data_IF_489710449705
#
_entry.id   IF_489710449705
#
_cell.length_a   1.000
_cell.length_b   1.000
_cell.length_c   1.000
_cell.angle_alpha   90.00
_cell.angle_beta   90.00
_cell.angle_gamma   90.00
#
_symmetry.space_group_name_H-M   'P 1'
#
loop_
_entity.id
_entity.type
_entity.pdbx_description
1 polymer ?
#
# COMPACT_ATOMS: atom_id res chain seq x y z
N UNK A 1 -16.65 8.68 -12.34
CA UNK A 1 -15.17 9.09 -12.48
C UNK A 1 -13.97 8.59 -11.94
N UNK A 2 -13.05 8.19 -12.42
CA UNK A 2 -11.79 7.26 -12.42
C UNK A 2 -11.21 7.94 -10.73
N UNK A 3 -11.48 9.45 -10.85
CA UNK A 3 -11.10 9.95 -9.19
C UNK A 3 -11.14 8.91 -8.23
N UNK A 4 -13.06 8.90 -8.69
CA UNK A 4 -13.41 8.26 -7.18
C UNK A 4 -13.35 6.48 -6.83
N UNK A 5 -12.61 6.43 -7.35
CA UNK A 5 -12.10 4.73 -7.96
C UNK A 5 -11.20 4.30 -7.00
N UNK A 6 -11.41 3.53 -5.92
CA UNK A 6 -9.46 3.20 -4.82
C UNK A 6 -8.75 2.52 -5.87
N UNK A 7 -7.99 3.09 -5.25
CA UNK A 7 -6.43 2.47 -5.58
C UNK A 7 -6.15 1.08 -4.80
N UNK A 8 -5.83 0.51 -5.03
CA UNK A 8 -5.18 -0.64 -4.47
C UNK A 8 -3.40 -0.89 -4.72
N UNK A 9 -2.75 -0.02 -3.94
CA UNK A 9 -1.37 -0.53 -4.33
C UNK A 9 -0.84 -2.05 -3.80
N UNK A 10 -0.46 -2.50 -4.74
CA UNK A 10 0.11 -4.01 -4.21
C UNK A 10 1.39 -4.68 -4.69
N UNK A 11 2.05 -4.37 -3.88
CA UNK A 11 3.57 -4.49 -4.20
C UNK A 11 3.66 -6.40 -3.86
N UNK A 12 3.15 -7.46 -4.72
CA UNK A 12 2.98 -8.35 -4.57
C UNK A 12 4.30 -9.01 -5.70
N UNK A 13 4.62 -8.39 -6.57
CA UNK A 13 5.07 -8.68 -8.08
C UNK A 13 6.84 -10.07 -7.07
N UNK A 14 7.24 -9.41 -6.33
CA UNK A 14 8.58 -9.89 -5.61
C UNK A 14 8.24 -10.59 -4.37
N UNK A 15 6.96 -10.58 -3.77
CA UNK A 15 6.50 -10.91 -2.46
C UNK A 15 6.53 -12.78 -2.48
N UNK A 16 6.71 -13.50 -1.22
CA UNK A 16 6.52 -14.75 -1.37
C UNK A 16 5.04 -15.22 -2.00
N UNK A 17 4.95 -16.74 -2.08
CA UNK A 17 3.74 -16.68 -3.32
C UNK A 17 2.42 -17.40 -2.12
N UNK A 18 3.21 -17.75 -0.87
CA UNK A 18 2.06 -17.82 0.17
C UNK A 18 1.93 -16.91 0.75
N UNK A 19 2.13 -15.94 1.11
CA UNK A 19 1.92 -14.82 1.55
C UNK A 19 0.98 -13.74 0.82
N UNK A 20 1.32 -13.60 -0.82
CA UNK A 20 0.25 -13.42 -1.88
C UNK A 20 -1.26 -13.52 -1.70
N UNK A 21 -0.97 -15.39 -1.64
CA UNK A 21 -2.33 -16.17 -1.57
C UNK A 21 -3.32 -15.62 -0.40
N UNK A 22 -2.71 -15.41 0.70
CA UNK A 22 -3.38 -14.84 2.04
C UNK A 22 -3.94 -13.18 1.31
N UNK A 23 -2.91 -12.78 1.27
CA UNK A 23 -3.14 -11.29 1.13
C UNK A 23 -4.38 -11.02 -0.30
N UNK A 24 -4.36 -12.36 -1.31
CA UNK A 24 -5.44 -12.40 -2.23
C UNK A 24 -7.22 -12.64 -1.57
N UNK A 25 -6.69 -13.13 -0.93
CA UNK A 25 -8.13 -13.33 -0.28
C UNK A 25 -8.36 -12.57 0.75
N UNK A 26 -7.64 -11.94 1.46
CA UNK A 26 -8.27 -10.87 1.88
C UNK A 26 -8.65 -9.51 1.40
N UNK A 27 -8.06 -9.41 0.74
CA UNK A 27 -8.54 -8.59 -0.69
C UNK A 27 -9.95 -8.74 -1.25
N UNK A 28 -10.10 -9.96 -1.81
CA UNK A 28 -10.86 -10.26 -2.33
C UNK A 28 -12.03 -10.07 -1.04
N UNK A 29 -12.07 -10.15 -0.44
CA UNK A 29 -13.03 -10.29 1.01
C UNK A 29 -13.47 -8.50 1.11
N UNK A 30 -12.17 -7.90 1.55
CA UNK A 30 -12.43 -6.34 1.76
C UNK A 30 -13.07 -5.65 0.68
N UNK A 31 -12.96 -5.82 -0.71
CA UNK A 31 -13.21 -5.32 -1.88
C UNK A 31 -14.67 -5.87 -2.49
N UNK A 32 -15.31 -6.51 -1.91
CA UNK A 32 -16.59 -7.02 -2.19
C UNK A 32 -17.76 -5.97 -2.21
N UNK A 33 -18.03 -6.25 -3.53
CA UNK A 33 -18.84 -5.08 -3.95
C UNK A 33 -18.34 -3.31 -4.24
N UNK A 34 -17.06 -3.76 -4.32
CA UNK A 34 -16.64 -2.20 -4.25
C UNK A 34 -15.49 -2.22 -5.64
N UNK A 35 -15.84 -0.85 -6.18
CA UNK A 35 -15.24 -0.53 -7.66
C UNK A 35 -13.30 -0.43 -6.86
N UNK A 36 -12.50 -0.90 -7.24
CA UNK A 36 -11.13 -0.97 -7.20
C UNK A 36 -10.15 -0.74 -8.33
N UNK A 37 -9.88 -0.24 -8.59
CA UNK A 37 -7.97 -0.63 -8.90
C UNK A 37 -6.94 -1.38 -8.44
N UNK A 38 -6.46 -2.17 -9.20
CA UNK A 38 -5.07 -2.67 -7.91
C UNK A 38 -4.25 -2.34 -9.39
N UNK A 39 -3.11 -2.31 -8.67
CA UNK A 39 -2.12 -1.76 -9.37
C UNK A 39 -0.74 -2.71 -8.87
N UNK A 40 -0.23 -3.79 -9.34
CA UNK A 40 1.18 -4.51 -9.08
C UNK A 40 2.21 -4.01 -9.86
N UNK A 41 2.56 -3.47 -10.67
CA UNK A 41 3.38 -2.77 -10.76
C UNK A 41 4.22 -1.62 -10.24
N UNK A 42 4.74 -1.97 -9.52
CA UNK A 42 5.49 -0.61 -8.98
C UNK A 42 6.28 0.08 -9.50
N UNK A 43 6.79 -0.68 -10.53
CA UNK A 43 7.49 0.39 -12.16
C UNK A 43 6.64 1.37 -12.17
N UNK A 44 5.11 1.73 -12.13
CA UNK A 44 4.63 2.84 -12.64
C UNK A 44 4.58 3.63 -11.71
N UNK A 45 5.17 3.70 -10.25
CA UNK A 45 5.42 5.00 -10.01
C UNK A 45 6.47 5.93 -9.78
N UNK A 46 7.93 5.29 -10.88
CA UNK A 46 8.33 5.83 -11.34
C UNK A 46 8.13 6.88 -12.34
N UNK A 47 7.41 6.10 -13.28
CA UNK A 47 6.88 6.68 -14.42
C UNK A 47 6.13 8.33 -14.57
N UNK A 48 5.25 8.14 -13.48
CA UNK A 48 4.18 9.45 -13.04
C UNK A 48 4.13 9.58 -11.81
N UNK A 49 5.10 9.99 -10.83
CA UNK A 49 5.16 10.12 -9.61
C UNK A 49 4.01 10.70 -8.45
N UNK A 50 3.60 11.48 -9.39
CA UNK A 50 2.32 12.46 -9.10
C UNK A 50 0.90 11.69 -9.39
N UNK A 51 0.75 10.93 -10.25
CA UNK A 51 -0.50 10.51 -11.18
C UNK A 51 -1.41 10.18 -9.34
N UNK A 52 -1.61 9.70 -8.53
CA UNK A 52 -2.22 9.43 -7.12
C UNK A 52 -2.75 10.52 -6.44
N UNK A 53 -2.34 11.45 -6.78
CA UNK A 53 -2.55 12.95 -5.64
C UNK A 53 -4.22 13.01 -5.65
N UNK A 54 -4.32 13.22 -4.24
CA UNK A 54 -6.21 13.65 -4.48
C UNK A 54 -7.27 12.28 -4.72
N UNK A 55 -6.24 10.86 -4.76
CA UNK A 55 -7.04 10.18 -4.61
C UNK A 55 -7.53 8.89 -3.40
N UNK A 56 -8.02 8.09 -3.22
CA UNK A 56 -8.14 7.34 -2.06
C UNK A 56 -7.92 5.97 -2.58
N UNK A 57 -6.79 5.66 -1.52
CA UNK A 57 -5.78 4.10 -2.00
C UNK A 57 -5.69 3.24 -0.61
N UNK A 58 -5.53 1.90 -0.95
CA UNK A 58 -5.04 0.97 -0.17
C UNK A 58 -4.04 0.15 -0.22
N UNK A 59 -2.84 0.61 0.68
CA UNK A 59 -2.04 -0.28 0.50
C UNK A 59 -1.73 -0.99 1.03
N UNK A 60 -1.82 -2.36 0.06
CA UNK A 60 -2.07 -3.64 0.44
C UNK A 60 -0.57 -4.26 0.27
N UNK A 61 0.20 -5.23 1.66
CA UNK A 61 1.47 -5.18 2.10
C UNK A 61 1.23 -6.50 2.19
N UNK A 62 2.13 -7.45 1.39
CA UNK A 62 2.68 -9.02 2.15
C UNK A 62 4.03 -8.94 2.38
N UNK A 63 4.02 -9.29 3.52
CA UNK A 63 5.92 -9.40 3.78
C UNK A 63 6.30 -10.88 3.58
N UNK A 64 7.29 -11.04 3.59
CA UNK A 64 7.81 -12.35 3.77
C UNK A 64 8.14 -13.35 5.13
N UNK A 65 8.71 -14.03 5.51
CA UNK A 65 9.19 -14.77 6.46
C UNK A 65 10.00 -13.78 7.17
N UNK A 66 10.76 -12.80 6.60
CA UNK A 66 11.48 -12.12 7.22
C UNK A 66 11.06 -10.75 7.81
N UNK A 67 9.73 -10.45 6.74
CA UNK A 67 9.58 -8.89 6.34
C UNK A 67 9.87 -7.95 5.53
N UNK A 68 10.39 -9.37 4.83
CA UNK A 68 11.29 -8.51 3.45
C UNK A 68 10.14 -8.49 2.25
N UNK A 69 9.87 -7.45 1.25
CA UNK A 69 9.02 -7.12 0.64
C UNK A 69 9.56 -5.90 -0.19
N UNK A 70 10.55 -6.46 -1.59
CA UNK A 70 11.25 -5.51 -2.25
C UNK A 70 10.34 -4.48 -3.04
N UNK A 71 8.72 -5.21 -3.47
CA UNK A 71 7.74 -4.09 -3.85
C UNK A 71 7.41 -2.86 -2.65
N UNK A 72 7.73 -3.65 -1.57
CA UNK A 72 7.49 -2.36 -0.61
C UNK A 72 8.26 -1.42 -0.31
N UNK A 73 9.61 -1.81 -0.50
CA UNK A 73 10.76 -0.83 -0.49
C UNK A 73 11.15 0.01 -1.67
N UNK A 74 10.20 -0.52 -2.57
CA UNK A 74 10.11 0.52 -3.77
C UNK A 74 8.90 1.37 -3.82
N UNK A 75 7.85 1.33 -3.09
CA UNK A 75 6.68 2.22 -2.59
C UNK A 75 7.10 3.15 -1.61
N UNK A 76 8.37 2.66 -0.55
CA UNK A 76 8.57 3.77 0.54
C UNK A 76 9.90 4.88 -0.43
N UNK A 77 10.42 4.27 -0.91
CA UNK A 77 12.11 5.24 -2.16
C UNK A 77 10.82 6.08 -2.74
N UNK A 78 9.36 5.93 -3.40
CA UNK A 78 8.57 6.63 -3.80
C UNK A 78 7.79 7.90 -2.84
N UNK A 79 7.44 7.32 -2.31
CA UNK A 79 7.20 7.71 -0.81
C UNK A 79 8.01 9.08 -0.12
N UNK A 80 8.83 8.98 0.20
CA UNK A 80 10.03 9.51 0.25
C UNK A 80 11.16 10.34 -0.51
N UNK A 81 10.53 10.52 -1.69
CA UNK A 81 11.32 11.20 -2.88
C UNK A 81 10.99 13.02 -3.07
N UNK A 82 10.14 13.28 -2.04
CA UNK A 82 10.27 14.97 -1.49
C UNK A 82 9.59 15.44 -1.90
N UNK A 83 8.90 15.01 -3.10
CA UNK A 83 7.68 15.88 -3.85
C UNK A 83 6.26 15.52 -3.65
N UNK A 84 5.78 15.38 -2.64
CA UNK A 84 4.81 14.88 -1.88
C UNK A 84 3.88 14.23 -3.13
N UNK A 85 4.28 13.30 -3.66
CA UNK A 85 3.48 12.47 -4.76
C UNK A 85 2.34 12.13 -4.16
N UNK A 86 1.88 12.05 -2.97
CA UNK A 86 0.47 11.60 -2.54
C UNK A 86 -0.70 12.93 -2.12
N UNK A 87 -0.16 14.44 -2.41
CA UNK A 87 -0.87 15.64 -1.86
C UNK A 87 -2.06 15.15 -1.37
N UNK A 88 -3.20 15.64 -1.06
CA UNK A 88 -4.54 15.78 -0.81
C UNK A 88 -5.05 13.85 -0.80
N UNK A 89 -4.00 13.14 -1.13
CA UNK A 89 -4.59 11.93 -1.03
C UNK A 89 -5.44 10.96 0.41
N UNK A 90 -5.76 10.11 0.72
CA UNK A 90 -6.59 9.55 2.11
C UNK A 90 -6.50 7.98 1.74
N UNK A 91 -5.88 7.24 2.71
CA UNK A 91 -5.66 5.98 2.58
C UNK A 91 -5.73 5.27 4.02
N UNK A 92 -6.12 4.05 3.60
CA UNK A 92 -5.82 2.63 4.88
C UNK A 92 -4.50 1.90 4.05
N UNK A 93 -4.43 0.91 4.62
CA UNK A 93 -3.50 -0.07 5.02
C UNK A 93 -3.86 -1.58 5.63
N UNK A 94 -3.36 -2.41 5.10
CA UNK A 94 -3.59 -3.73 4.84
C UNK A 94 -2.06 -4.52 4.92
N UNK A 95 -1.67 -5.48 6.23
CA UNK A 95 -0.16 -5.64 6.09
C UNK A 95 -0.50 -6.86 6.78
N UNK A 96 0.12 -7.92 6.00
CA UNK A 96 0.20 -9.83 6.47
C UNK A 96 1.64 -9.64 6.44
N UNK A 97 1.75 -10.19 7.60
CA UNK A 97 3.25 -10.78 8.08
C UNK A 97 2.70 -12.11 8.70
N UNK A 98 3.89 -12.99 9.24
CA UNK A 98 3.77 -13.90 10.05
C UNK A 98 4.31 -13.45 11.24
N UNK A 99 4.69 -12.20 11.78
CA UNK A 99 5.23 -11.82 13.09
C UNK A 99 4.25 -10.40 13.22
N UNK A 100 3.83 -10.32 14.36
CA UNK A 100 2.83 -9.11 14.40
C UNK A 100 4.21 -7.76 14.85
N UNK A 101 5.25 -8.08 15.14
CA UNK A 101 6.59 -7.06 15.23
C UNK A 101 6.12 -6.26 14.07
N UNK A 102 6.27 -7.68 12.94
CA UNK A 102 6.80 -6.87 11.88
C UNK A 102 5.84 -6.04 11.14
N UNK A 103 4.32 -6.30 11.11
CA UNK A 103 3.07 -5.94 10.89
C UNK A 103 3.17 -4.54 11.44
N UNK A 104 3.84 -4.24 12.82
CA UNK A 104 2.93 -2.85 13.95
C UNK A 104 4.65 -2.00 13.19
N UNK A 105 5.51 -2.30 12.74
CA UNK A 105 6.78 -1.69 12.91
C UNK A 105 6.45 -1.20 10.88
N UNK A 106 5.93 -2.05 10.38
CA UNK A 106 5.57 -1.81 8.78
C UNK A 106 4.45 -0.96 8.77
N UNK A 107 3.61 -0.88 9.50
CA UNK A 107 2.61 0.02 9.65
C UNK A 107 3.01 1.19 9.84
N UNK A 108 3.46 1.44 10.70
CA UNK A 108 4.35 3.17 11.18
C UNK A 108 5.20 3.57 10.02
N UNK A 109 6.27 2.79 10.09
CA UNK A 109 7.25 3.35 8.69
C UNK A 109 6.23 3.64 7.48
N UNK A 110 5.30 2.81 6.97
CA UNK A 110 4.23 3.08 6.09
C UNK A 110 3.78 4.61 6.49
N UNK A 111 2.73 4.58 7.48
CA UNK A 111 2.30 6.19 8.49
C UNK A 111 3.11 7.17 7.84
N UNK A 112 4.08 7.24 8.40
CA UNK A 112 5.07 8.19 8.81
C UNK A 112 5.54 8.69 7.34
N UNK A 113 5.75 7.65 6.49
CA UNK A 113 6.40 7.95 5.02
C UNK A 113 5.21 8.64 4.05
N UNK A 114 3.66 8.07 4.31
CA UNK A 114 2.83 8.87 2.99
C UNK A 114 2.11 9.84 3.98
N UNK A 115 2.50 10.06 5.00
CA UNK A 115 2.15 11.71 5.78
C UNK A 115 3.04 12.30 5.15
N UNK A 116 4.16 12.22 5.24
CA UNK A 116 5.20 13.36 4.52
C UNK A 116 4.95 13.66 2.96
N UNK A 117 4.59 12.47 2.26
CA UNK A 117 4.16 12.32 1.29
C UNK A 117 2.86 13.64 0.70
N UNK A 118 2.15 13.62 2.40
CA UNK A 118 1.24 14.57 2.13
C UNK A 118 -0.14 13.72 1.51
N UNK A 119 -0.11 12.41 2.31
CA UNK A 119 -1.09 11.88 2.24
C UNK A 119 -1.83 12.03 3.74
N UNK A 120 -3.49 11.09 4.06
CA UNK A 120 -3.60 11.46 5.53
C UNK A 120 -4.25 10.12 5.71
N UNK A 121 -4.25 9.13 6.39
CA UNK A 121 -4.83 7.88 6.99
C UNK A 121 -5.88 8.21 7.82
N UNK A 122 -6.73 7.30 6.87
CA UNK A 122 -8.31 7.33 7.66
C UNK A 122 -8.54 6.11 8.73
N UNK A 123 -8.66 6.45 10.45
CA UNK A 123 -8.72 5.26 11.24
C UNK A 123 -7.48 4.51 11.22
N UNK A 124 -7.55 3.19 12.13
CA UNK A 124 -6.08 2.62 12.32
C UNK A 124 -5.71 1.71 11.09
N UNK A 125 -4.51 1.51 11.13
CA UNK A 125 -4.09 0.61 10.46
C UNK A 125 -4.91 -0.26 10.68
N UNK A 126 -4.96 -1.17 9.22
CA UNK A 126 -5.74 -2.82 9.51
C UNK A 126 -4.77 -3.55 9.95
N UNK A 127 -5.08 -5.05 10.79
CA UNK A 127 -3.77 -5.86 11.02
C UNK A 127 -3.25 -5.79 12.53
N UNK A 128 -3.73 -5.21 13.03
CA UNK A 128 -3.59 -4.87 14.82
C UNK A 128 -4.22 -5.83 15.40
#
# INVERSE_FOLDING_TARGET
>A
MESDRLLVLYPQKRGPEKERSRMDEVLRAALDGIDAEIVEDMELLEQDPCRYRGRRLLFAVPLGRNGINRGYYEVLAWLRGGDQVLAGATAGMIIDAESEFYTKATARELAVAANRAGCAFVGRPLGE
#
